data_IF_849947928006
#
_entry.id   IF_849947928006
#
_cell.length_a   1.000
_cell.length_b   1.000
_cell.length_c   1.000
_cell.angle_alpha   90.00
_cell.angle_beta   90.00
_cell.angle_gamma   90.00
#
_symmetry.space_group_name_H-M   'P 1'
#
loop_
_entity.id
_entity.type
_entity.pdbx_description
1 polymer ?
#
# COMPACT_ATOMS: atom_id res chain seq x y z
N UNK A 1 -12.06 -8.34 7.19
CA UNK A 1 -11.38 -7.26 8.01
C UNK A 1 -12.26 -6.60 9.10
N UNK A 2 -12.14 -6.99 10.04
CA UNK A 2 -12.90 -6.13 11.78
C UNK A 2 -13.17 -4.43 10.73
N UNK A 3 -14.17 -3.85 10.76
CA UNK A 3 -14.17 -2.42 10.66
C UNK A 3 -13.30 -1.53 11.62
N UNK A 4 -12.11 -0.35 10.46
CA UNK A 4 -11.24 0.14 11.43
C UNK A 4 -11.35 1.91 10.86
N UNK A 5 -11.23 2.80 11.52
CA UNK A 5 -10.63 4.04 11.28
C UNK A 5 -9.22 4.18 10.55
N UNK A 6 -8.78 4.39 9.52
CA UNK A 6 -8.04 4.48 8.56
C UNK A 6 -7.25 5.55 9.13
N UNK A 7 -6.49 5.66 9.88
CA UNK A 7 -5.43 6.80 10.39
C UNK A 7 -3.86 7.10 9.89
N UNK A 8 -3.18 6.39 8.65
CA UNK A 8 -2.14 6.23 8.66
C UNK A 8 -2.17 6.22 7.22
N UNK A 9 -1.77 7.10 6.41
CA UNK A 9 -1.52 7.00 4.61
C UNK A 9 -0.60 6.06 3.87
N UNK A 10 -1.15 4.87 3.25
CA UNK A 10 -0.26 3.99 2.77
C UNK A 10 -0.62 4.24 1.10
N UNK A 11 0.61 4.04 0.38
CA UNK A 11 0.83 4.37 -1.24
C UNK A 11 1.40 2.84 -1.45
N UNK A 12 0.60 2.54 -2.00
CA UNK A 12 1.34 1.17 -3.06
C UNK A 12 1.82 1.52 -4.61
N UNK A 13 2.80 1.20 -5.05
CA UNK A 13 3.04 1.03 -6.67
C UNK A 13 3.57 0.43 -7.38
N UNK A 14 3.26 -0.18 -8.32
CA UNK A 14 3.53 -1.40 -8.69
C UNK A 14 4.15 -0.64 -10.50
N UNK A 15 5.55 -0.84 -10.38
CA UNK A 15 6.47 0.06 -11.52
C UNK A 15 5.92 2.02 -11.42
N UNK A 16 5.50 2.24 -12.36
CA UNK A 16 5.00 3.63 -12.16
C UNK A 16 3.59 4.00 -12.14
N UNK A 17 2.61 3.19 -11.72
CA UNK A 17 0.88 3.22 -11.59
C UNK A 17 0.98 3.09 -9.79
N UNK A 18 0.61 3.43 -9.36
CA UNK A 18 -0.45 3.38 -8.05
C UNK A 18 -1.73 3.01 -7.76
N UNK A 19 -1.80 1.60 -6.99
CA UNK A 19 -2.79 1.25 -6.76
C UNK A 19 -3.66 2.09 -6.02
N UNK A 20 -5.35 1.86 -6.05
CA UNK A 20 -6.36 2.11 -5.48
C UNK A 20 -7.63 1.17 -5.34
N UNK A 21 -8.58 1.58 -4.38
CA UNK A 21 -9.24 0.63 -3.82
C UNK A 21 -10.16 0.27 -4.89
N UNK A 22 -10.19 -1.14 -5.68
CA UNK A 22 -11.14 -1.37 -6.74
C UNK A 22 -10.57 -0.98 -8.37
N UNK A 23 -9.12 -0.91 -8.35
CA UNK A 23 -8.73 -0.79 -9.46
C UNK A 23 -8.53 -2.25 -9.74
N UNK A 24 -8.57 -2.44 -11.10
CA UNK A 24 -8.58 -3.93 -12.11
C UNK A 24 -6.84 -2.98 -12.50
N UNK A 25 -5.92 -4.10 -11.91
CA UNK A 25 -4.71 -4.59 -12.36
C UNK A 25 -4.17 -6.32 -13.01
N UNK A 26 -3.69 -5.74 -14.54
CA UNK A 26 -3.11 -6.90 -15.56
C UNK A 26 -2.49 -8.29 -14.20
N UNK A 27 -2.60 -9.56 -14.46
CA UNK A 27 -1.53 -9.76 -13.27
C UNK A 27 -0.52 -10.02 -13.90
N UNK A 28 0.34 -9.65 -15.38
CA UNK A 28 2.04 -9.56 -15.50
C UNK A 28 1.84 -8.29 -14.81
N UNK A 29 1.19 -7.28 -14.44
CA UNK A 29 1.87 -5.70 -13.75
C UNK A 29 2.09 -5.77 -12.04
N UNK A 30 1.39 -6.82 -11.97
CA UNK A 30 1.92 -7.37 -10.21
C UNK A 30 3.07 -8.67 -9.83
N UNK A 31 3.25 -8.78 -10.66
CA UNK A 31 4.77 -10.02 -11.13
C UNK A 31 5.76 -9.80 -10.13
N UNK A 32 6.33 -8.58 -10.18
CA UNK A 32 7.04 -7.43 -8.77
C UNK A 32 7.06 -7.54 -8.15
N UNK A 33 7.45 -7.20 -6.52
CA UNK A 33 7.70 -6.65 -5.51
C UNK A 33 6.72 -5.30 -5.26
N UNK A 34 5.77 -4.60 -4.97
CA UNK A 34 5.39 -3.19 -5.23
C UNK A 34 6.37 -2.31 -4.49
N UNK A 35 6.92 -0.89 -5.00
CA UNK A 35 7.00 -0.46 -3.44
C UNK A 35 5.94 0.68 -2.83
N UNK A 36 5.98 -0.09 -1.70
CA UNK A 36 5.25 0.41 -0.11
C UNK A 36 5.95 2.00 0.18
N UNK A 37 4.98 2.66 0.53
CA UNK A 37 5.42 3.77 1.51
C UNK A 37 4.17 4.00 2.12
N UNK A 38 4.80 4.18 3.73
CA UNK A 38 3.93 4.68 4.90
C UNK A 38 3.91 6.03 4.99
N UNK A 39 3.26 7.15 5.26
CA UNK A 39 3.33 8.24 5.55
C UNK A 39 2.60 8.18 6.83
N UNK A 40 2.97 9.34 7.16
CA UNK A 40 2.41 9.97 9.03
C UNK A 40 3.10 8.79 9.88
N UNK A 41 3.54 9.39 11.30
CA UNK A 41 4.50 8.87 12.09
C UNK A 41 5.63 9.55 12.02
N UNK A 42 6.22 9.15 13.66
CA UNK A 42 7.66 9.47 13.71
C UNK A 42 8.40 8.04 13.30
N UNK A 43 9.97 8.50 13.17
CA UNK A 43 10.86 6.97 12.75
C UNK A 43 10.48 6.25 13.85
N UNK A 44 9.82 6.37 14.82
CA UNK A 44 9.57 5.50 15.95
C UNK A 44 8.99 3.72 15.82
N UNK A 45 8.07 4.31 15.05
CA UNK A 45 6.98 3.57 14.81
C UNK A 45 7.15 2.58 13.64
N UNK A 46 6.93 0.86 13.78
CA UNK A 46 7.51 0.05 13.05
C UNK A 46 6.08 -0.21 12.82
N UNK A 47 6.06 -0.98 11.34
CA UNK A 47 4.87 -1.37 10.86
C UNK A 47 4.61 -2.46 10.15
N UNK A 48 3.54 -2.98 10.29
CA UNK A 48 3.68 -4.75 9.67
C UNK A 48 2.26 -4.47 8.25
N UNK A 49 3.28 -5.36 7.82
CA UNK A 49 1.80 -5.33 6.44
C UNK A 49 1.56 -7.07 6.59
N UNK A 50 0.55 -7.16 6.49
CA UNK A 50 -0.17 -8.65 6.77
C UNK A 50 -1.24 -8.94 5.72
#
# INVERSE_FOLDING_TARGET
LDSFTPNIKMTVTYSMKQVYNGSELFPSTVTTRPRVEIGGGDMRSFFTLT
#
